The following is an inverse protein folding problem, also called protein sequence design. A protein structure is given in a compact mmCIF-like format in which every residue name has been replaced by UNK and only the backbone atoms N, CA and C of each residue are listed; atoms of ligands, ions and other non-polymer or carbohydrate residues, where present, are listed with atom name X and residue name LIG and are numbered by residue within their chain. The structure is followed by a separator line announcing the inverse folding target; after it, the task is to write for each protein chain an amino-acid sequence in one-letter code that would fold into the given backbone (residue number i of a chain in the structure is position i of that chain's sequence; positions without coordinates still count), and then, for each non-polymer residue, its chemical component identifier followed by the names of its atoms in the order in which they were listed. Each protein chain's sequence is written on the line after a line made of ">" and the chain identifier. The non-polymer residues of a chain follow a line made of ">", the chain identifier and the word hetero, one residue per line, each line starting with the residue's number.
data_IF_053061766034
#
_entry.id   IF_053061766034
#
_cell.length_a   1.000
_cell.length_b   1.000
_cell.length_c   1.000
_cell.angle_alpha   90.00
_cell.angle_beta   90.00
_cell.angle_gamma   90.00
#
_symmetry.space_group_name_H-M   'P 1'
#
loop_
_entity.id
_entity.type
_entity.pdbx_description
1 polymer ?
#
# COMPACT_ATOMS: atom_id res chain seq x y z
N UNK A 1 2.94 3.99 -10.00
CA UNK A 1 2.06 2.91 -8.70
C UNK A 1 0.60 4.08 -9.06
N UNK A 2 -0.51 3.72 -9.73
CA UNK A 2 -1.95 4.19 -8.93
C UNK A 2 -2.53 3.44 -8.18
N UNK A 3 -2.79 4.63 -7.10
CA UNK A 3 -3.47 4.15 -5.52
C UNK A 3 -4.85 4.76 -5.56
N UNK A 4 -5.74 3.59 -5.56
CA UNK A 4 -7.32 4.17 -5.55
C UNK A 4 -8.32 3.65 -4.27
N UNK A 5 -9.05 4.07 -3.64
CA UNK A 5 -9.85 3.61 -2.68
C UNK A 5 -11.41 3.44 -2.76
N UNK A 6 -11.70 2.17 -2.82
CA UNK A 6 -13.36 1.85 -2.37
C UNK A 6 -14.04 1.48 -1.59
N UNK A 7 -14.79 2.43 -1.29
CA UNK A 7 -15.61 2.97 -0.39
C UNK A 7 -16.85 2.89 -0.47
N UNK A 8 -17.49 2.45 1.03
CA UNK A 8 -19.40 2.83 0.87
C UNK A 8 -19.70 2.05 1.70
N UNK A 9 -20.77 1.48 2.70
CA UNK A 9 -21.56 0.71 3.31
C UNK A 9 -21.61 -0.38 3.64
N UNK A 10 -21.22 -1.05 4.21
CA UNK A 10 -21.37 -2.86 4.31
C UNK A 10 -22.83 -3.30 3.39
N UNK A 11 -22.32 -4.47 2.35
CA UNK A 11 -23.08 -4.80 1.48
C UNK A 11 -23.80 -3.77 0.38
N UNK A 12 -22.92 -2.82 -0.31
CA UNK A 12 -23.05 -1.86 -1.15
C UNK A 12 -22.30 -2.63 -2.70
N UNK A 13 -21.68 -3.47 -2.24
CA UNK A 13 -21.17 -4.50 -3.39
C UNK A 13 -19.15 -4.08 -3.65
N UNK A 14 -18.70 -3.59 -2.56
CA UNK A 14 -17.49 -3.00 -2.85
C UNK A 14 -16.30 -4.31 -3.16
N UNK A 15 -16.18 -5.05 -2.38
CA UNK A 15 -15.88 -6.36 -2.44
C UNK A 15 -15.35 -6.64 -4.07
N UNK A 16 -17.08 -7.03 -4.23
CA UNK A 16 -17.62 -7.41 -5.94
C UNK A 16 -16.79 -6.01 -7.01
N UNK A 17 -17.03 -4.64 -7.13
CA UNK A 17 -16.23 -3.39 -7.61
C UNK A 17 -15.04 -4.06 -7.47
N UNK A 18 -13.92 -4.13 -6.44
CA UNK A 18 -12.57 -4.10 -5.88
C UNK A 18 -12.09 -5.24 -7.14
N UNK A 19 -12.97 -6.74 -7.10
CA UNK A 19 -12.77 -7.68 -7.40
C UNK A 19 -12.65 -7.63 -9.13
N UNK A 20 -13.14 -7.17 -9.76
CA UNK A 20 -13.82 -6.68 -11.42
C UNK A 20 -13.20 -5.65 -11.87
N UNK A 21 -12.47 -4.68 -10.78
CA UNK A 21 -11.45 -3.61 -12.05
C UNK A 21 -10.34 -4.30 -11.47
N UNK A 22 -10.20 -5.32 -10.21
CA UNK A 22 -9.15 -6.15 -10.59
C UNK A 22 -8.16 -7.01 -11.17
N UNK A 23 -9.69 -7.60 -11.69
CA UNK A 23 -9.67 -8.58 -12.96
C UNK A 23 -9.26 -8.08 -14.36
N UNK A 24 -10.08 -6.96 -14.96
CA UNK A 24 -10.00 -6.18 -15.78
C UNK A 24 -8.77 -5.01 -16.08
N UNK A 25 -8.05 -4.47 -14.80
CA UNK A 25 -6.72 -4.46 -14.89
C UNK A 25 -5.22 -5.39 -15.24
N UNK A 26 -5.94 -6.84 -14.41
CA UNK A 26 -4.49 -8.00 -14.63
C UNK A 26 -5.48 -8.40 -16.86
N UNK A 27 -5.97 -8.37 -16.71
CA UNK A 27 -6.58 -8.59 -18.53
C UNK A 27 -5.73 -7.73 -19.37
N UNK A 28 -5.50 -6.39 -18.96
CA UNK A 28 -4.57 -5.15 -19.55
C UNK A 28 -3.43 -5.31 -19.54
N UNK A 29 -2.85 -6.69 -18.23
CA UNK A 29 -1.25 -6.42 -18.12
C UNK A 29 -0.56 -5.71 -17.35
N UNK A 30 -1.71 -5.17 -16.08
CA UNK A 30 -0.96 -4.66 -15.02
C UNK A 30 -0.82 -5.43 -13.85
N UNK A 31 0.15 -5.28 -13.39
CA UNK A 31 0.40 -5.67 -12.01
C UNK A 31 -0.58 -4.97 -10.89
N UNK A 32 -1.26 -5.82 -10.77
CA UNK A 32 -2.43 -4.93 -9.47
C UNK A 32 -2.28 -5.89 -7.55
N UNK A 33 -2.18 -5.27 -6.78
CA UNK A 33 -2.35 -5.63 -5.38
C UNK A 33 -3.93 -4.81 -4.94
N UNK A 34 -4.03 -5.37 -4.00
CA UNK A 34 -5.08 -5.44 -3.31
C UNK A 34 -4.86 -5.17 -1.92
N UNK A 35 -5.32 -3.89 -1.20
CA UNK A 35 -5.01 -3.89 0.52
C UNK A 35 -6.28 -3.68 0.81
N UNK A 36 -7.14 -4.52 1.35
CA UNK A 36 -8.08 -5.12 2.32
C UNK A 36 -7.91 -4.34 3.73
N UNK A 37 -8.78 -3.09 4.13
CA UNK A 37 -8.46 -2.11 5.25
C UNK A 37 -9.63 -2.84 6.53
N UNK A 38 -9.02 -3.62 7.34
CA UNK A 38 -9.52 -4.04 8.72
C UNK A 38 -9.46 -3.11 9.77
N UNK A 39 -10.85 -2.14 10.22
CA UNK A 39 -9.98 -1.06 11.46
C UNK A 39 -10.46 -1.51 12.72
N UNK A 40 -10.90 -3.08 12.65
CA UNK A 40 -11.44 -3.88 13.70
C UNK A 40 -10.28 -4.57 13.85
N UNK A 41 -9.62 -4.97 13.10
CA UNK A 41 -8.82 -6.19 13.10
C UNK A 41 -8.75 -7.38 12.47
N UNK A 42 -7.56 -7.95 12.44
CA UNK A 42 -7.97 -9.66 10.95
C UNK A 42 -7.08 -10.55 11.97
N UNK A 43 -7.55 -11.98 11.85
CA UNK A 43 -6.50 -13.22 12.10
C UNK A 43 -6.45 -14.14 10.68
N UNK A 44 -5.14 -13.50 10.17
CA UNK A 44 -4.98 -14.62 9.14
C UNK A 44 -4.79 -16.26 9.20
N UNK A 45 -4.11 -16.49 10.51
CA UNK A 45 -3.42 -17.95 10.49
C UNK A 45 -4.70 -19.03 10.93
N UNK A 46 -4.44 -19.97 11.12
CA UNK A 46 -5.77 -21.06 11.41
C UNK A 46 -5.44 -20.78 13.34
N UNK A 47 -6.01 -21.19 14.25
CA UNK A 47 -5.67 -20.95 15.51
C UNK A 47 -4.86 -22.81 16.01
N UNK A 48 -3.81 -22.17 16.62
CA UNK A 48 -3.04 -23.33 16.79
C UNK A 48 -2.13 -24.33 15.73
N UNK A 49 -1.91 -23.20 14.77
CA UNK A 49 -1.10 -23.37 13.45
C UNK A 49 0.34 -23.46 13.99
N UNK A 50 1.54 -23.97 13.48
CA UNK A 50 2.91 -23.32 14.16
C UNK A 50 3.19 -21.70 13.77
N UNK A 51 2.93 -21.28 12.73
CA UNK A 51 2.98 -19.58 12.93
C UNK A 51 2.19 -18.79 13.53
N UNK A 52 0.88 -18.93 13.57
CA UNK A 52 0.23 -18.60 15.13
C UNK A 52 0.75 -19.01 16.03
N UNK A 53 1.08 -20.33 16.52
CA UNK A 53 2.16 -20.22 17.95
C UNK A 53 3.42 -19.72 18.20
N UNK A 54 4.18 -18.93 16.51
CA UNK A 54 5.27 -18.45 16.83
C UNK A 54 4.73 -17.06 16.76
N UNK A 55 3.63 -16.40 16.27
CA UNK A 55 2.99 -15.34 16.72
C UNK A 55 2.66 -15.00 17.85
N UNK A 56 2.09 -15.93 18.91
CA UNK A 56 1.81 -15.86 20.35
C UNK A 56 3.05 -15.72 20.99
N UNK A 57 4.04 -16.56 20.50
CA UNK A 57 5.40 -16.53 21.71
C UNK A 57 5.84 -15.02 21.30
N UNK A 58 5.44 -14.47 21.01
CA UNK A 58 6.05 -13.17 21.08
C UNK A 58 6.76 -13.01 19.60
N UNK A 59 6.94 -13.25 18.66
CA UNK A 59 7.72 -12.55 17.67
C UNK A 59 7.07 -11.10 16.83
N UNK A 60 7.83 -10.29 16.62
CA UNK A 60 7.58 -9.35 16.10
C UNK A 60 7.12 -9.27 14.21
N UNK A 61 7.12 -10.22 14.37
CA UNK A 61 6.41 -10.93 12.47
C UNK A 61 7.18 -12.28 12.43
N UNK A 62 6.04 -12.39 11.35
CA UNK A 62 6.08 -14.27 10.74
C UNK A 62 5.84 -13.66 9.50
N UNK A 63 6.65 -14.71 9.02
CA UNK A 63 6.73 -15.23 7.33
C UNK A 63 6.79 -16.20 6.79
N UNK A 64 5.38 -16.71 6.14
CA UNK A 64 5.33 -18.07 5.75
C UNK A 64 5.56 -17.77 4.51
N UNK A 65 6.05 -19.39 4.18
CA UNK A 65 6.55 -19.34 2.90
C UNK A 65 6.24 -20.22 1.83
N UNK A 66 6.11 -21.01 0.50
CA UNK A 66 5.25 -21.52 -0.45
C UNK A 66 6.27 -21.31 -2.18
N UNK A 67 5.78 -21.67 -2.57
CA UNK A 67 6.75 -22.25 -3.91
C UNK A 67 6.07 -21.07 -4.47
N UNK A 68 4.84 -20.46 -4.10
CA UNK A 68 3.89 -19.67 -5.40
C UNK A 68 3.51 -18.67 -4.43
N UNK A 69 3.43 -18.54 -2.88
CA UNK A 69 3.04 -17.72 -2.16
C UNK A 69 3.79 -17.35 -1.20
N UNK A 70 3.50 -16.10 -0.60
CA UNK A 70 4.50 -15.42 1.08
C UNK A 70 3.25 -14.78 1.53
N UNK A 71 3.28 -15.54 2.73
CA UNK A 71 2.42 -14.21 3.66
C UNK A 71 3.10 -13.80 4.58
N UNK A 72 3.14 -12.35 4.95
CA UNK A 72 4.20 -11.74 6.13
C UNK A 72 3.65 -10.56 7.10
N UNK A 73 2.69 -11.18 8.40
CA UNK A 73 2.22 -10.36 8.97
C UNK A 73 3.07 -10.07 10.35
N UNK A 74 3.02 -8.64 10.62
CA UNK A 74 4.15 -7.44 11.50
C UNK A 74 3.54 -6.87 12.58
N UNK A 75 3.38 -6.91 13.66
CA UNK A 75 3.17 -6.20 14.95
C UNK A 75 3.71 -4.73 14.20
N UNK A 76 2.83 -4.03 14.39
CA UNK A 76 3.25 -2.75 13.97
C UNK A 76 2.59 -0.89 15.69
N UNK A 77 3.77 -0.84 15.70
CA UNK A 77 4.15 0.10 16.99
C UNK A 77 3.04 1.23 16.91
N UNK A 78 2.65 1.56 15.25
CA UNK A 78 1.40 2.84 15.56
C UNK A 78 0.60 2.01 14.26
N UNK A 79 -0.62 2.87 14.24
CA UNK A 79 -1.34 3.08 13.11
C UNK A 79 -0.74 3.14 11.91
N UNK A 80 -0.38 2.30 10.29
CA UNK A 80 -0.20 2.07 9.30
C UNK A 80 -0.56 3.62 8.56
N UNK A 81 -0.59 3.97 7.47
CA UNK A 81 -0.84 4.79 7.05
C UNK A 81 -0.92 4.09 5.73
N UNK A 82 -2.55 3.78 4.97
CA UNK A 82 -2.80 2.98 3.69
C UNK A 82 -1.74 3.33 2.32
N UNK A 83 -1.42 4.15 2.09
CA UNK A 83 -0.33 4.98 1.24
C UNK A 83 0.88 4.56 1.69
N UNK A 84 1.51 4.27 2.93
CA UNK A 84 2.55 3.98 3.26
C UNK A 84 2.79 2.21 3.04
N UNK A 85 1.90 1.80 3.52
CA UNK A 85 1.77 0.10 3.19
C UNK A 85 1.79 -0.23 1.70
N UNK A 86 0.97 0.63 0.60
CA UNK A 86 0.88 0.49 -0.42
C UNK A 86 2.46 0.52 -1.08
N UNK A 87 3.18 1.67 -0.58
CA UNK A 87 4.41 1.71 -0.97
C UNK A 87 5.52 1.17 -0.57
N UNK A 88 5.59 0.78 0.61
CA UNK A 88 6.86 -0.42 1.10
C UNK A 88 6.64 -1.84 0.37
N UNK A 89 5.10 -2.13 0.40
CA UNK A 89 5.24 -4.09 0.39
C UNK A 89 4.57 -3.73 -1.21
N UNK A 90 4.30 -2.97 -2.01
CA UNK A 90 3.68 -2.91 -3.49
C UNK A 90 4.81 -2.63 -4.56
N UNK A 91 6.16 -2.06 -4.47
CA UNK A 91 6.47 -1.03 -4.83
C UNK A 91 6.87 -1.14 -6.36
N UNK A 92 6.03 -2.03 -6.71
CA UNK A 92 6.55 -2.89 -8.69
C UNK A 92 4.99 -3.43 -9.20
N UNK A 93 3.94 -3.22 -8.45
CA UNK A 93 2.64 -2.76 -8.85
C UNK A 93 2.49 -1.67 -9.68
N UNK A 94 1.89 -1.63 -10.60
CA UNK A 94 1.70 -0.63 -11.36
C UNK A 94 0.09 0.35 -10.74
N UNK A 95 -1.24 -0.67 -10.32
CA UNK A 95 -1.85 -0.23 -9.34
C UNK A 95 -2.33 -0.95 -8.14
N UNK A 96 -2.43 -0.53 -7.13
CA UNK A 96 -3.42 -0.70 -5.44
C UNK A 96 -4.27 -0.33 -5.46
N UNK A 97 -5.35 -1.27 -5.09
CA UNK A 97 -6.59 -1.13 -4.99
C UNK A 97 -7.01 -0.82 -3.53
N UNK A 98 -7.71 -0.09 -2.73
CA UNK A 98 -7.91 -0.34 -1.54
C UNK A 98 -9.40 -1.11 -1.16
N UNK A 99 -9.48 -1.92 -0.22
CA UNK A 99 -10.97 -2.02 -0.21
C UNK A 99 -11.12 -1.64 1.13
N UNK A 100 -11.91 -0.18 1.25
CA UNK A 100 -11.75 0.61 2.93
C UNK A 100 -11.24 1.52 2.69
N UNK A 101 -10.94 2.11 4.08
CA UNK A 101 -10.30 3.60 3.89
C UNK A 101 -11.06 4.51 3.97
N UNK A 102 -12.62 4.48 4.48
CA UNK A 102 -13.08 6.31 4.50
C UNK A 102 -12.67 6.77 5.12
N UNK A 103 -12.20 6.73 6.24
CA UNK A 103 -11.47 7.50 7.18
C UNK A 103 -9.86 8.05 7.06
N UNK A 104 -9.25 7.59 6.04
CA UNK A 104 -7.99 7.56 5.33
C UNK A 104 -7.36 8.99 4.29
N UNK A 105 -7.19 10.03 5.47
CA UNK A 105 -7.18 11.56 4.55
C UNK A 105 -6.30 11.61 3.46
N UNK A 106 -6.79 11.96 2.59
CA UNK A 106 -5.68 12.31 1.33
C UNK A 106 -5.55 11.47 0.53
N UNK A 107 -6.71 10.16 0.19
CA UNK A 107 -6.26 9.25 -0.50
C UNK A 107 -7.74 9.69 -1.54
N UNK A 108 -7.51 9.04 -3.10
CA UNK A 108 -8.52 9.01 -3.92
C UNK A 108 -9.60 8.06 -4.00
N UNK A 109 -10.45 8.35 -3.70
CA UNK A 109 -11.48 7.25 -3.16
C UNK A 109 -13.00 7.19 -4.63
N UNK A 110 -13.20 6.01 -4.88
CA UNK A 110 -14.45 5.75 -6.07
C UNK A 110 -15.32 5.08 -4.69
N UNK A 111 -16.63 5.75 -4.54
CA UNK A 111 -17.54 5.54 -3.49
C UNK A 111 -18.98 4.24 -4.21
N UNK A 112 -18.48 2.94 -3.99
CA UNK A 112 -19.50 2.61 -4.32
C UNK A 112 -20.87 2.33 -3.40
N UNK A 113 -21.78 3.35 -3.93
CA UNK A 113 -23.09 4.19 -3.21
C UNK A 113 -24.51 2.90 -3.87
N UNK A 114 -25.36 2.99 -2.74
CA UNK A 114 -26.37 2.54 -2.94
C UNK A 114 -27.52 3.70 -2.40
N UNK A 115 -28.71 3.83 -2.69
CA UNK A 115 -29.65 5.00 -2.44
C UNK A 115 -30.24 3.98 -1.19
N UNK A 116 -30.49 3.07 -0.73
CA UNK A 116 -31.23 2.24 0.26
C UNK A 116 -29.92 2.03 1.33
N UNK A 117 -29.12 1.86 1.01
CA UNK A 117 -28.18 2.16 2.28
C UNK A 117 -28.03 3.35 2.66
N UNK A 118 -27.97 4.37 1.91
CA UNK A 118 -27.41 5.70 2.34
C UNK A 118 -27.88 7.21 1.28
N UNK A 119 -28.82 8.18 1.80
CA UNK A 119 -29.14 9.19 1.13
C UNK A 119 -28.11 10.27 1.00
N UNK A 120 -27.03 9.57 0.80
CA UNK A 120 -25.93 11.04 0.34
C UNK A 120 -24.81 10.17 0.62
N UNK A 121 -23.79 10.61 -0.37
CA UNK A 121 -22.26 10.04 -0.60
C UNK A 121 -21.76 10.66 0.74
N UNK A 122 -20.78 9.57 1.32
CA UNK A 122 -20.24 9.87 2.55
C UNK A 122 -18.61 10.63 2.17
N UNK A 123 -18.24 10.22 0.90
CA UNK A 123 -16.87 10.76 0.49
C UNK A 123 -16.70 12.27 0.51
N UNK A 124 -15.92 13.00 1.42
CA UNK A 124 -15.80 14.55 0.92
C UNK A 124 -14.84 15.01 -0.49
N UNK A 125 -16.24 15.60 -1.05
CA UNK A 125 -15.55 16.36 -2.27
C UNK A 125 -14.30 16.61 -2.62
N UNK A 126 -13.12 16.81 -2.27
CA UNK A 126 -11.61 16.58 -2.68
C UNK A 126 -11.00 14.98 -2.37
N UNK A 127 -11.76 14.28 -2.33
CA UNK A 127 -11.12 13.11 -2.14
C UNK A 127 -11.90 12.09 -3.33
N UNK A 128 -13.23 12.39 -3.33
CA UNK A 128 -14.30 11.40 -4.38
C UNK A 128 -13.54 11.76 -5.39
N UNK A 129 -13.65 10.25 -6.11
CA UNK A 129 -12.92 10.58 -7.92
C UNK A 129 -13.59 10.50 -8.98
N UNK A 130 -14.93 9.17 -8.58
CA UNK A 130 -16.04 8.24 -9.31
C UNK A 130 -16.94 8.08 -8.57
N UNK A 131 -18.21 7.58 -8.87
CA UNK A 131 -19.30 6.94 -8.04
C UNK A 131 -19.32 5.67 -8.52
N UNK A 132 -20.00 4.37 -7.91
CA UNK A 132 -20.21 3.07 -8.56
C UNK A 132 -22.03 3.19 -8.39
N UNK A 133 -22.53 3.16 -9.18
CA UNK A 133 -24.17 3.02 -8.92
C UNK A 133 -25.48 2.87 -9.77
N UNK A 134 -25.95 2.01 -9.40
CA UNK A 134 -27.59 2.51 -10.36
C UNK A 134 -28.23 2.85 -10.13
N UNK A 135 -28.03 4.00 -9.09
CA UNK A 135 -28.99 5.25 -8.78
C UNK A 135 -28.60 6.09 -9.28
N UNK A 136 -28.96 7.47 -9.22
CA UNK A 136 -28.37 8.69 -9.33
C UNK A 136 -28.30 9.87 -8.57
N UNK A 137 -26.62 9.57 -7.49
CA UNK A 137 -26.38 10.50 -6.21
C UNK A 137 -26.20 11.70 -7.07
N UNK A 138 -26.84 12.93 -6.48
CA UNK A 138 -25.95 14.22 -6.56
C UNK A 138 -24.71 14.80 -6.17
N UNK A 139 -24.15 14.55 -7.23
CA UNK A 139 -22.41 14.62 -7.70
C UNK A 139 -21.83 15.26 -8.68
N UNK A 140 -21.03 16.02 -8.86
CA UNK A 140 -19.77 16.84 -10.19
C UNK A 140 -19.41 15.35 -10.18
N UNK A 141 -18.78 14.49 -10.02
CA UNK A 141 -17.34 13.51 -10.17
C UNK A 141 -18.41 12.18 -11.07
N UNK A 142 -17.98 11.25 -12.01
CA UNK A 142 -18.49 11.03 -13.06
C UNK A 142 -19.10 9.62 -11.84
N UNK A 143 -19.73 9.38 -12.73
CA UNK A 143 -20.50 7.76 -12.28
C UNK A 143 -21.29 6.93 -13.03
N UNK A 144 -20.23 5.71 -12.67
CA UNK A 144 -20.68 4.36 -13.43
C UNK A 144 -21.39 3.25 -13.15
N UNK A 145 -22.52 3.04 -13.49
CA UNK A 145 -22.96 1.63 -12.98
C UNK A 145 -22.08 0.34 -13.05
N UNK A 146 -22.95 -0.64 -12.17
CA UNK A 146 -22.00 -1.89 -11.86
C UNK A 146 -22.00 -2.76 -13.01
N UNK A 147 -22.63 -2.42 -14.21
CA UNK A 147 -22.08 -2.90 -15.57
C UNK A 147 -21.38 -2.37 -16.22
N UNK A 148 -20.96 -1.13 -15.90
CA UNK A 148 -19.79 0.08 -16.85
C UNK A 148 -18.26 -0.38 -15.93
N UNK A 149 -17.90 -1.35 -15.78
CA UNK A 149 -16.70 -1.38 -14.79
C UNK A 149 -15.80 -1.30 -16.09
N UNK A 150 -15.81 -1.99 -17.24
CA UNK A 150 -14.33 -1.34 -17.73
C UNK A 150 -14.78 0.04 -18.02
N UNK A 151 -15.41 0.74 -18.09
CA UNK A 151 -15.44 2.08 -18.33
C UNK A 151 -14.87 3.16 -17.00
N UNK A 152 -15.01 2.57 -16.50
CA UNK A 152 -14.49 2.97 -14.86
C UNK A 152 -13.26 2.75 -14.68
N UNK A 153 -12.61 1.53 -15.05
CA UNK A 153 -10.88 1.09 -15.93
C UNK A 153 -10.58 2.11 -16.40
N UNK A 154 -10.80 2.41 -17.37
CA UNK A 154 -10.50 2.92 -18.41
C UNK A 154 -10.08 4.50 -17.77
N UNK A 155 -11.33 5.01 -17.10
CA UNK A 155 -11.32 6.43 -16.59
C UNK A 155 -9.73 6.24 -15.22
N UNK A 156 -9.50 5.03 -14.56
CA UNK A 156 -8.74 5.39 -13.64
C UNK A 156 -7.43 5.06 -14.19
N UNK A 157 -7.29 4.32 -15.42
CA UNK A 157 -6.07 4.25 -16.09
C UNK A 157 -5.75 6.22 -16.93
N UNK A 158 -7.06 7.26 -17.30
CA UNK A 158 -6.93 8.07 -17.75
C UNK A 158 -6.17 9.19 -16.37
N UNK A 159 -6.78 9.05 -15.40
CA UNK A 159 -6.29 10.03 -13.87
C UNK A 159 -4.69 10.14 -13.04
N UNK A 160 -4.84 11.05 -13.49
CA UNK A 160 -3.41 11.39 -13.10
C UNK A 160 -3.11 11.68 -10.95
N UNK A 161 -4.59 12.15 -10.87
CA UNK A 161 -4.44 11.92 -9.47
C UNK A 161 -4.11 10.98 -8.83
N UNK A 162 -4.03 9.68 -9.21
CA UNK A 162 -4.24 8.74 -8.55
C UNK A 162 -2.39 8.16 -8.40
N UNK A 163 -1.69 9.06 -8.91
CA UNK A 163 -0.46 8.45 -9.58
C UNK A 163 0.14 9.20 -8.12
N UNK A 164 1.09 7.80 -7.63
CA UNK A 164 1.87 7.92 -6.53
C UNK A 164 3.32 8.77 -6.93
N UNK A 165 3.79 9.44 -6.43
CA UNK A 165 5.32 10.02 -6.52
C UNK A 165 6.28 8.73 -6.92
N UNK A 166 7.23 9.01 -8.47
CA UNK A 166 7.98 7.71 -8.68
C UNK A 166 9.33 7.79 -7.64
N UNK A 167 9.59 8.57 -6.88
CA UNK A 167 10.80 8.65 -5.58
C UNK A 167 10.60 8.82 -4.54
N UNK A 168 10.14 7.91 -3.37
CA UNK A 168 10.19 7.81 -2.40
C UNK A 168 11.51 7.80 -1.55
N UNK A 169 11.52 8.32 -0.49
CA UNK A 169 12.23 7.99 0.89
C UNK A 169 11.93 7.75 2.35
N UNK A 170 12.61 6.20 2.51
CA UNK A 170 12.12 6.10 3.71
C UNK A 170 13.01 6.49 4.78
N UNK A 171 13.02 6.81 5.77
CA UNK A 171 14.11 7.22 6.78
C UNK A 171 13.57 6.55 8.32
N UNK A 172 13.87 5.58 8.66
CA UNK A 172 13.69 4.49 9.65
C UNK A 172 11.72 3.66 9.22
N UNK A 173 11.32 3.86 9.70
CA UNK A 173 9.66 3.82 8.94
C UNK A 173 9.06 5.07 8.94
N UNK A 174 9.23 6.00 8.72
CA UNK A 174 8.87 6.87 8.26
C UNK A 174 9.34 7.33 6.80
N UNK A 175 8.16 8.44 6.14
CA UNK A 175 8.12 8.36 4.83
C UNK A 175 8.84 9.80 4.97
N UNK A 176 9.55 10.57 4.39
CA UNK A 176 10.31 11.97 3.92
C UNK A 176 9.71 12.14 2.68
N UNK A 177 8.80 13.48 2.42
CA UNK A 177 8.15 14.15 1.44
C UNK A 177 9.51 14.86 0.73
N UNK A 178 9.79 14.33 -0.28
CA UNK A 178 10.85 15.11 -0.91
C UNK A 178 10.64 16.45 -2.22
N UNK A 179 10.96 17.26 -2.46
CA UNK A 179 10.83 18.45 -3.49
C UNK A 179 11.09 17.62 -4.60
N UNK A 180 10.47 18.36 -6.06
CA UNK A 180 10.88 17.25 -6.83
C UNK A 180 12.01 17.29 -7.46
N UNK A 181 12.97 18.41 -7.20
CA UNK A 181 14.42 18.57 -7.86
C UNK A 181 15.17 17.71 -6.92
N UNK A 182 14.76 17.43 -5.80
CA UNK A 182 15.43 15.86 -5.08
C UNK A 182 15.19 14.64 -5.60
N UNK A 183 14.03 14.52 -5.74
CA UNK A 183 13.87 13.16 -6.20
C UNK A 183 14.11 13.25 -7.72
N UNK A 184 14.52 14.33 -8.68
CA UNK A 184 15.23 13.96 -10.14
C UNK A 184 16.36 13.71 -9.78
N UNK A 185 17.28 14.20 -8.42
CA UNK A 185 19.11 14.42 -8.39
C UNK A 185 19.22 13.04 -7.67
N UNK A 186 18.47 12.37 -6.87
CA UNK A 186 18.07 11.24 -6.30
C UNK A 186 18.27 10.04 -7.37
N UNK A 187 17.22 10.43 -8.29
CA UNK A 187 16.98 9.50 -9.48
C UNK A 187 17.99 8.93 -10.53
N UNK A 188 18.33 10.29 -11.12
CA UNK A 188 19.60 10.46 -11.72
C UNK A 188 21.11 10.19 -10.84
N UNK A 189 21.76 10.17 -10.00
CA UNK A 189 22.58 9.63 -9.30
C UNK A 189 22.42 7.99 -9.18
N UNK A 190 21.33 7.68 -8.84
CA UNK A 190 21.21 6.27 -8.65
C UNK A 190 21.16 5.36 -9.50
N UNK A 191 20.62 6.11 -11.03
CA UNK A 191 20.20 5.46 -11.85
C UNK A 191 21.54 5.67 -12.95
N UNK A 192 22.38 6.76 -13.03
CA UNK A 192 23.66 6.76 -13.56
C UNK A 192 24.84 5.08 -12.90
N UNK A 193 24.68 5.39 -11.34
CA UNK A 193 25.47 4.36 -10.64
C UNK A 193 25.13 3.20 -11.42
N UNK A 194 23.75 2.53 -11.32
CA UNK A 194 22.95 1.53 -11.62
C UNK A 194 23.36 1.12 -13.30
N UNK A 195 23.60 1.88 -14.24
CA UNK A 195 23.67 2.31 -15.56
C UNK A 195 25.70 1.44 -15.97
N UNK A 196 26.53 1.55 -15.24
CA UNK A 196 27.39 1.41 -14.92
C UNK A 196 27.69 0.14 -14.73
N UNK A 197 26.56 -1.38 -14.44
CA UNK A 197 26.75 -2.34 -13.64
C UNK A 197 26.48 -3.34 -14.79
N UNK A 198 27.20 -4.34 -14.94
CA UNK A 198 27.28 -5.38 -15.72
C UNK A 198 25.98 -6.64 -15.11
N UNK A 199 25.84 -7.18 -16.27
CA UNK A 199 24.66 -8.14 -15.98
C UNK A 199 22.84 -7.55 -15.66
N UNK A 200 22.91 -5.89 -15.84
CA UNK A 200 21.65 -5.20 -15.28
C UNK A 200 20.89 -5.05 -16.86
N UNK A 201 19.40 -5.12 -16.92
CA UNK A 201 18.87 -4.94 -17.77
C UNK A 201 19.10 -3.75 -18.53
N UNK A 202 19.57 -2.91 -19.48
CA UNK A 202 19.24 -1.72 -20.69
C UNK A 202 18.38 -0.64 -19.91
N UNK A 203 17.12 -1.02 -19.81
CA UNK A 203 16.07 -0.54 -18.98
C UNK A 203 15.12 -1.25 -17.81
N UNK A 204 15.71 -0.64 -16.64
CA UNK A 204 14.95 -1.30 -15.46
C UNK A 204 13.45 -0.92 -15.36
N UNK A 205 12.68 -1.87 -15.14
CA UNK A 205 11.26 -1.02 -14.67
C UNK A 205 11.33 -0.73 -13.33
N UNK A 206 12.13 -0.67 -12.25
CA UNK A 206 11.94 -0.73 -10.94
C UNK A 206 13.68 -0.87 -10.38
N UNK A 207 13.76 0.00 -9.20
CA UNK A 207 14.97 0.19 -8.73
C UNK A 207 14.37 -0.39 -6.59
N UNK A 208 15.21 -0.55 -5.76
CA UNK A 208 14.81 -0.03 -4.61
C UNK A 208 16.54 -0.67 -3.90
N UNK A 209 16.39 0.47 -3.18
CA UNK A 209 17.86 0.57 -2.55
C UNK A 209 17.86 0.54 -1.04
N UNK A 210 18.06 -0.19 -0.68
CA UNK A 210 18.35 -0.43 0.88
C UNK A 210 19.70 -0.08 1.74
N UNK A 211 19.89 1.00 2.40
CA UNK A 211 21.46 1.42 3.42
C UNK A 211 20.79 1.13 4.57
N UNK A 212 21.59 -0.02 5.04
CA UNK A 212 21.59 -0.03 6.77
C UNK A 212 22.92 0.96 7.28
N UNK A 213 22.43 1.66 7.97
CA UNK A 213 23.37 2.21 8.88
C UNK A 213 23.63 1.23 10.06
N UNK A 214 25.19 1.51 10.37
CA UNK A 214 25.91 0.29 11.73
C UNK A 214 24.99 1.05 12.66
N UNK A 215 24.57 0.52 13.79
CA UNK A 215 24.20 0.93 15.02
C UNK A 215 25.21 1.86 15.72
N UNK A 216 25.32 2.77 16.13
CA UNK A 216 26.57 2.97 17.35
C UNK A 216 26.64 2.23 18.70
N UNK A 217 27.70 0.92 19.03
CA UNK A 217 27.10 0.62 20.51
C UNK A 217 27.17 1.79 21.53
N UNK A 218 26.22 1.79 22.58
CA UNK A 218 26.09 2.76 23.17
C UNK A 218 27.63 2.53 24.16
N UNK A 219 28.39 3.58 24.57
CA UNK A 219 29.72 3.55 24.54
C UNK A 219 29.54 3.13 26.47
N UNK A 220 28.45 2.81 26.70
CA UNK A 220 28.57 2.84 28.16
C UNK A 220 28.17 0.98 28.33
N UNK A 221 28.91 0.16 27.18
CA UNK A 221 28.37 -1.18 27.76
C UNK A 221 29.64 -1.80 27.46
N UNK A 222 30.91 -0.97 27.26
CA UNK A 222 32.17 -1.53 27.18
C UNK A 222 33.19 -1.37 28.34
N UNK A 223 32.40 -1.09 29.39
CA UNK A 223 33.29 -0.43 30.53
C UNK A 223 32.86 -1.06 32.05
N UNK A 224 32.27 -2.56 32.19
CA UNK A 224 32.94 -2.96 33.42
C UNK A 224 33.40 -4.27 33.12
N UNK A 225 34.83 -4.13 33.28
CA UNK A 225 35.78 -4.63 34.32
C UNK A 225 35.17 -5.63 35.31
N UNK A 226 34.90 -6.90 35.64
CA UNK A 226 35.05 -7.59 36.49
C UNK A 226 36.19 -7.12 37.68
N UNK A 227 35.63 -6.73 38.87
CA UNK A 227 36.61 -6.74 39.89
C UNK A 227 37.79 -8.12 39.89
N UNK A 228 38.37 -7.80 39.77
CA UNK A 228 39.64 -8.99 40.74
C UNK A 228 39.32 -8.92 41.96
N UNK A 229 38.91 -10.17 43.03
CA UNK A 229 39.32 -10.04 44.37
C UNK A 229 40.48 -10.30 44.19
N UNK A 230 41.30 -9.72 44.98
CA UNK A 230 42.71 -10.00 45.42
C UNK A 230 42.19 -10.17 46.60
N UNK A 231 42.92 -11.14 47.60
CA UNK A 231 43.39 -11.23 48.89
C UNK A 231 42.32 -11.81 49.79
#
# INVERSE_FOLDING_TARGET
>A
MKLVSFVGFSDSGKTTVVEQVAIELKKRGYQVGVIKHCPHGFDLDKKDSDSHRMWAAGAEGVGVVSSDQVAIYKRTSAPQKLRSVAELNFPHYDFVLIEGGKDEPGLPKVEVWRKELSPKLITARGELVAVVSDDQPETDRPVFNFCQLEDLVDFLEKNEKLNLPATHLWVDERLVPLKPFVQEMLEGSVLGMVKTLKKIPAKPRWLSLFIALQKEKNPKEAGKKPAEHSE
#
